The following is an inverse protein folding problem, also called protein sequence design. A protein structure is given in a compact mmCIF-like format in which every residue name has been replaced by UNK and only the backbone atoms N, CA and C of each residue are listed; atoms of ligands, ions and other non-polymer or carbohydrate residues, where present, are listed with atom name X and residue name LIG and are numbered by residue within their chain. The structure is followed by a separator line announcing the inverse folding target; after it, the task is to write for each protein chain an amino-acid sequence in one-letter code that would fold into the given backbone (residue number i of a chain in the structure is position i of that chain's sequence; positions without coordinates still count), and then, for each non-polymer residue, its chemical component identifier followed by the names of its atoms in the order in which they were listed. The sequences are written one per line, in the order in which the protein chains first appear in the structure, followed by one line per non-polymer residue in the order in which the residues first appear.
data_IF_226253175356
#
_entry.id   IF_226253175356
#
_cell.length_a   1.000
_cell.length_b   1.000
_cell.length_c   1.000
_cell.angle_alpha   90.00
_cell.angle_beta   90.00
_cell.angle_gamma   90.00
#
_symmetry.space_group_name_H-M   'P 1'
#
loop_
_entity.id
_entity.type
_entity.pdbx_description
1 polymer ?
#
# COMPACT_ATOMS: atom_id res chain seq x y z
N UNK A 1 -31.94 -11.10 0.31
CA UNK A 1 -32.66 -9.75 0.73
C UNK A 1 -30.98 -9.20 1.90
N UNK A 2 -30.71 -8.59 0.99
CA UNK A 2 -29.18 -7.53 1.78
C UNK A 2 -29.85 -6.64 2.74
N UNK A 3 -29.10 -6.94 3.96
CA UNK A 3 -29.37 -6.61 4.94
C UNK A 3 -29.01 -5.05 5.11
N UNK A 4 -30.41 -4.53 5.74
CA UNK A 4 -29.76 -2.57 5.38
C UNK A 4 -29.09 -1.95 6.00
N UNK A 5 -27.80 -1.35 5.53
CA UNK A 5 -27.07 -0.75 6.15
C UNK A 5 -26.31 -1.28 7.21
N UNK A 6 -25.51 -2.08 6.59
CA UNK A 6 -23.84 -1.73 7.49
C UNK A 6 -23.17 -1.06 7.07
N UNK A 7 -22.76 -0.79 8.47
CA UNK A 7 -22.53 1.33 8.71
C UNK A 7 -21.07 0.98 7.60
N UNK A 8 -20.66 1.20 6.61
CA UNK A 8 -18.94 1.82 6.65
C UNK A 8 -18.41 2.05 7.77
N UNK A 9 -17.48 0.83 7.90
CA UNK A 9 -16.25 1.22 8.95
C UNK A 9 -15.54 2.55 8.66
N UNK A 10 -15.34 3.48 9.30
CA UNK A 10 -15.04 4.78 9.84
C UNK A 10 -13.38 4.62 8.67
N UNK A 11 -13.70 5.42 7.60
CA UNK A 11 -12.00 5.51 6.74
C UNK A 11 -11.37 6.34 6.80
N UNK A 12 -11.23 7.56 7.71
CA UNK A 12 -9.97 7.50 7.72
C UNK A 12 -8.73 7.19 8.06
N UNK A 13 -9.10 6.43 9.18
CA UNK A 13 -7.82 5.52 9.98
C UNK A 13 -7.55 4.11 8.96
N UNK A 14 -8.18 4.27 8.06
CA UNK A 14 -7.88 2.71 6.93
C UNK A 14 -7.58 3.39 6.11
N UNK A 15 -7.32 4.42 5.30
CA UNK A 15 -7.01 5.14 4.31
C UNK A 15 -5.32 5.47 4.26
N UNK A 16 -4.60 4.77 3.57
CA UNK A 16 -3.44 5.66 2.86
C UNK A 16 -3.82 6.20 1.57
N UNK A 17 -3.44 7.58 1.47
CA UNK A 17 -3.62 8.36 0.27
C UNK A 17 -2.08 8.33 -0.58
N UNK A 18 -2.44 7.87 -1.57
CA UNK A 18 -1.45 7.84 -2.66
C UNK A 18 -1.36 9.03 -3.44
N UNK A 19 -0.15 9.69 -3.32
CA UNK A 19 0.65 10.42 -4.24
C UNK A 19 2.46 10.46 -4.70
N UNK A 20 2.05 9.56 -6.18
CA UNK A 20 2.43 8.56 -7.02
C UNK A 20 2.56 8.76 -8.39
N UNK A 21 1.83 10.53 -8.50
CA UNK A 21 1.99 10.50 -10.30
C UNK A 21 2.85 11.45 -10.32
N UNK A 22 3.94 10.91 -11.48
CA UNK A 22 5.16 11.91 -11.71
C UNK A 22 4.81 13.48 -11.91
N UNK A 23 4.08 13.58 -12.89
CA UNK A 23 3.41 15.11 -13.56
C UNK A 23 3.33 16.01 -12.46
N UNK A 24 2.95 15.59 -11.09
CA UNK A 24 2.60 16.58 -10.42
C UNK A 24 3.11 17.65 -9.76
N UNK A 25 2.93 18.95 -10.33
CA UNK A 25 3.27 19.93 -9.51
C UNK A 25 4.00 20.28 -8.13
N UNK A 26 4.88 20.73 -8.03
CA UNK A 26 5.07 20.88 -6.53
C UNK A 26 3.87 21.74 -5.68
N UNK A 27 3.51 22.60 -6.39
CA UNK A 27 1.47 22.84 -5.53
C UNK A 27 0.73 21.97 -5.60
N UNK A 28 0.47 21.00 -6.49
CA UNK A 28 -0.44 19.92 -6.32
C UNK A 28 0.25 18.87 -5.38
N UNK A 29 0.99 18.60 -5.24
CA UNK A 29 1.45 17.68 -4.22
C UNK A 29 1.31 18.50 -3.01
N UNK A 30 1.72 19.75 -2.73
CA UNK A 30 1.63 20.11 -1.30
C UNK A 30 -0.20 20.68 -1.32
N UNK A 31 -0.89 20.69 -1.81
CA UNK A 31 -2.15 20.34 -1.63
C UNK A 31 -3.21 19.30 -1.22
N UNK A 32 -2.60 17.83 -2.23
CA UNK A 32 -2.84 16.79 -2.10
C UNK A 32 -2.09 16.24 -0.36
N UNK A 33 -1.42 16.74 0.07
CA UNK A 33 -0.66 16.30 1.44
C UNK A 33 -1.57 17.57 2.44
N UNK A 34 -1.96 18.49 1.85
CA UNK A 34 -2.42 19.22 3.49
C UNK A 34 -4.09 18.53 2.94
N UNK A 35 -4.35 17.88 1.85
CA UNK A 35 -5.92 17.72 2.00
C UNK A 35 -6.09 15.90 2.82
N UNK A 36 -4.70 15.30 2.41
CA UNK A 36 -4.72 14.10 3.63
C UNK A 36 -4.50 14.44 5.03
N UNK A 37 -3.87 15.26 5.35
CA UNK A 37 -4.05 15.96 6.78
C UNK A 37 -4.82 16.21 7.25
N UNK A 38 -5.91 16.98 6.42
CA UNK A 38 -7.02 17.55 6.72
C UNK A 38 -7.97 16.51 7.22
N UNK A 39 -8.29 15.51 5.57
CA UNK A 39 -9.33 14.51 6.08
C UNK A 39 -9.02 13.41 7.30
N UNK A 40 -7.57 14.07 7.65
CA UNK A 40 -7.38 12.80 8.73
C UNK A 40 -6.86 11.51 8.10
N UNK A 41 -6.58 11.19 7.19
CA UNK A 41 -6.02 9.59 6.63
C UNK A 41 -4.85 9.02 7.57
N UNK A 42 -4.86 7.71 7.24
CA UNK A 42 -3.72 7.16 8.03
C UNK A 42 -2.20 7.51 7.90
N UNK A 43 -2.52 7.22 6.71
CA UNK A 43 -0.86 7.61 5.79
C UNK A 43 -1.19 8.48 4.36
N UNK A 44 0.02 8.54 3.54
CA UNK A 44 0.30 9.33 2.64
C UNK A 44 1.62 8.24 2.31
N UNK A 45 1.05 7.52 1.12
CA UNK A 45 2.29 6.97 0.35
C UNK A 45 2.80 7.90 -1.03
N UNK A 46 4.29 7.59 -0.98
CA UNK A 46 4.71 8.81 -2.28
C UNK A 46 6.14 8.02 -2.40
N UNK A 47 6.51 8.60 -3.76
CA UNK A 47 7.99 8.48 -4.48
C UNK A 47 8.78 8.58 -3.29
N UNK A 48 10.37 8.22 -3.58
CA UNK A 48 11.43 8.44 -2.80
C UNK A 48 11.81 10.53 -3.52
N UNK A 49 11.54 10.61 -4.50
CA UNK A 49 12.03 11.98 -5.07
C UNK A 49 10.79 12.83 -4.04
N UNK A 50 10.10 12.64 -3.72
CA UNK A 50 9.00 13.09 -2.99
C UNK A 50 8.77 13.40 -1.81
N UNK A 51 9.10 12.27 -1.40
CA UNK A 51 9.39 12.06 0.10
C UNK A 51 9.73 13.21 0.75
N UNK A 52 10.83 14.52 0.67
CA UNK A 52 11.75 15.08 1.69
C UNK A 52 10.84 16.45 1.56
N UNK A 53 9.92 16.67 0.29
CA UNK A 53 9.20 17.60 0.15
C UNK A 53 7.54 17.25 1.35
N UNK A 54 7.37 16.07 1.30
CA UNK A 54 6.40 15.61 2.29
C UNK A 54 6.67 15.76 3.56
N UNK A 55 7.15 15.01 3.46
CA UNK A 55 7.94 15.20 5.24
C UNK A 55 8.12 16.58 6.10
N UNK A 56 9.02 17.61 5.09
CA UNK A 56 8.77 19.21 5.55
C UNK A 56 7.22 19.67 5.79
N UNK A 57 6.40 19.01 4.85
CA UNK A 57 4.49 19.53 4.82
C UNK A 57 4.00 18.43 5.82
N UNK A 58 4.47 17.99 6.44
CA UNK A 58 3.92 17.12 7.36
C UNK A 58 4.16 17.11 8.67
N UNK A 59 5.92 17.52 9.11
CA UNK A 59 6.33 18.10 9.69
C UNK A 59 6.95 16.66 11.01
N UNK A 60 7.32 16.59 12.00
CA UNK A 60 7.99 15.72 12.35
C UNK A 60 7.22 14.95 13.82
N UNK A 61 5.83 15.47 14.18
CA UNK A 61 4.99 15.36 14.96
C UNK A 61 3.84 14.04 14.67
N UNK A 62 3.96 13.02 15.80
CA UNK A 62 3.15 11.58 15.72
C UNK A 62 1.54 12.04 15.42
N UNK A 63 1.42 13.08 15.39
CA UNK A 63 0.05 13.64 15.33
C UNK A 63 -0.74 13.90 13.36
N UNK A 64 0.26 13.75 12.60
CA UNK A 64 0.21 13.54 11.18
C UNK A 64 -0.16 11.87 10.73
N UNK A 65 -0.24 12.19 9.52
CA UNK A 65 -0.22 10.86 8.81
C UNK A 65 0.88 10.38 8.70
N UNK A 66 0.63 9.09 8.90
CA UNK A 66 2.54 8.41 8.51
C UNK A 66 2.82 8.70 6.95
N UNK A 67 4.17 8.75 6.65
CA UNK A 67 4.86 8.65 5.78
C UNK A 67 5.26 7.18 4.94
N UNK A 68 4.58 6.80 4.05
CA UNK A 68 5.29 5.46 3.41
C UNK A 68 6.17 5.82 2.40
N UNK A 69 7.23 5.40 1.72
CA UNK A 69 7.65 5.32 1.02
C UNK A 69 7.44 4.03 0.03
N UNK A 70 7.26 4.51 -1.27
CA UNK A 70 7.39 3.46 -2.45
C UNK A 70 8.60 2.32 -2.73
N UNK A 71 9.26 1.44 -2.44
CA UNK A 71 10.25 0.59 -3.43
C UNK A 71 10.50 0.39 -4.09
N UNK A 72 11.09 0.29 -5.30
CA UNK A 72 11.03 -0.27 -6.76
C UNK A 72 9.79 -0.61 -7.56
N UNK A 73 9.13 1.10 -7.06
CA UNK A 73 7.87 1.31 -7.59
C UNK A 73 7.51 1.70 -8.98
N UNK A 74 7.25 1.32 -10.20
CA UNK A 74 6.04 0.44 -10.01
C UNK A 74 5.92 -1.10 -10.24
N UNK A 75 7.42 -1.09 -10.42
CA UNK A 75 7.59 -2.73 -11.19
C UNK A 75 8.49 -3.45 -10.77
N UNK A 76 8.86 -3.37 -9.87
CA UNK A 76 10.25 -4.06 -8.67
C UNK A 76 11.58 -4.44 -9.94
N UNK A 77 11.81 -3.78 -11.13
CA UNK A 77 12.51 -4.65 -11.99
C UNK A 77 13.95 -3.66 -11.74
N UNK A 78 14.12 -3.24 -10.46
CA UNK A 78 15.46 -2.93 -10.32
C UNK A 78 16.40 -4.00 -9.35
N UNK A 79 17.95 -3.64 -9.46
CA UNK A 79 18.46 -4.89 -9.06
C UNK A 79 18.14 -4.97 -6.83
N UNK A 80 18.53 -6.05 -6.41
CA UNK A 80 18.00 -5.78 -5.19
C UNK A 80 18.94 -4.67 -4.30
N UNK A 81 20.21 -4.74 -4.69
CA UNK A 81 21.52 -3.55 -3.97
C UNK A 81 20.39 -2.13 -4.00
N UNK A 82 20.15 -1.97 -5.04
CA UNK A 82 19.32 -0.55 -5.76
C UNK A 82 18.70 -0.05 -5.00
N UNK A 83 17.30 -1.27 -4.87
CA UNK A 83 16.27 -1.44 -3.88
C UNK A 83 16.42 -0.79 -2.37
N UNK A 84 17.40 -1.92 -1.78
CA UNK A 84 17.81 -1.76 -0.55
C UNK A 84 18.66 -0.35 -0.02
N UNK A 85 19.51 0.20 -1.47
CA UNK A 85 19.46 1.55 -1.34
C UNK A 85 18.90 2.67 -1.29
N UNK A 86 17.54 2.47 -1.89
CA UNK A 86 16.94 3.66 -1.95
C UNK A 86 15.62 3.71 -0.75
N UNK A 87 15.24 2.33 -0.06
CA UNK A 87 14.64 2.18 0.88
C UNK A 87 16.03 2.60 1.90
N UNK A 88 17.07 2.52 2.52
CA UNK A 88 18.04 2.63 3.13
C UNK A 88 17.93 4.79 3.39
N UNK A 89 18.28 4.84 2.05
CA UNK A 89 17.55 6.66 1.71
C UNK A 89 16.29 6.92 2.15
N UNK A 90 14.98 6.48 1.96
CA UNK A 90 13.80 7.37 2.27
C UNK A 90 13.45 6.67 4.22
N UNK A 91 14.18 6.10 4.69
CA UNK A 91 14.22 5.77 6.06
C UNK A 91 14.81 6.56 6.17
N UNK A 92 16.26 7.49 5.93
CA UNK A 92 17.05 8.63 6.66
C UNK A 92 16.32 10.08 5.77
N UNK A 93 15.63 10.21 5.52
CA UNK A 93 14.90 11.04 4.96
C UNK A 93 13.46 10.77 5.64
N UNK A 94 13.32 10.22 6.58
CA UNK A 94 11.63 10.24 7.04
C UNK A 94 10.50 9.33 6.97
N UNK A 95 10.84 8.51 6.05
CA UNK A 95 9.82 7.33 6.12
C UNK A 95 9.20 6.75 7.36
N UNK A 96 8.77 6.19 7.41
CA UNK A 96 7.99 5.56 8.86
C UNK A 96 7.62 4.22 8.38
N UNK A 97 6.81 3.89 6.96
CA UNK A 97 6.83 2.43 6.43
C UNK A 97 7.59 2.64 5.26
N UNK A 98 7.29 1.53 4.35
CA UNK A 98 7.88 0.84 3.62
C UNK A 98 6.93 0.10 2.46
N UNK A 99 6.29 1.02 1.33
CA UNK A 99 5.59 -0.03 0.17
C UNK A 99 6.66 -0.96 -0.69
N UNK A 100 7.16 -1.84 -0.70
CA UNK A 100 8.17 -2.38 -1.40
C UNK A 100 7.22 -3.42 -2.83
N UNK A 101 7.61 -3.11 -3.96
CA UNK A 101 7.47 -3.65 -4.80
C UNK A 101 8.83 -4.81 -5.00
N UNK A 102 8.73 -6.32 -4.97
CA UNK A 102 9.61 -6.81 -4.71
C UNK A 102 9.91 -7.84 -6.42
N UNK A 103 11.23 -8.49 -6.35
CA UNK A 103 11.69 -9.02 -8.01
C UNK A 103 10.41 -10.19 -8.46
N UNK A 104 9.52 -10.17 -8.95
CA UNK A 104 8.89 -10.60 -9.93
C UNK A 104 9.46 -11.80 -10.32
N UNK A 105 10.45 -11.35 -10.85
CA UNK A 105 12.00 -12.36 -11.99
C UNK A 105 12.13 -13.51 -11.04
N UNK A 106 12.46 -13.51 -9.42
CA UNK A 106 12.94 -14.23 -9.32
C UNK A 106 11.87 -15.76 -8.77
N UNK A 107 10.58 -14.99 -8.51
CA UNK A 107 8.86 -16.05 -8.42
C UNK A 107 9.22 -16.77 -10.14
N UNK A 108 9.10 -15.70 -11.09
CA UNK A 108 8.96 -16.33 -12.22
C UNK A 108 9.75 -17.40 -12.76
N UNK A 109 11.55 -17.31 -12.43
CA UNK A 109 12.37 -18.36 -12.39
C UNK A 109 12.25 -19.10 -11.14
N UNK A 110 10.93 -19.46 -10.58
CA UNK A 110 11.18 -20.43 -9.21
C UNK A 110 11.77 -20.17 -8.30
N UNK A 111 12.42 -19.08 -8.22
CA UNK A 111 13.76 -18.72 -7.06
C UNK A 111 12.62 -17.77 -5.93
N UNK A 112 12.10 -18.34 -5.07
CA UNK A 112 11.47 -18.21 -4.04
C UNK A 112 12.20 -17.63 -2.66
N UNK A 113 13.72 -18.25 -3.24
CA UNK A 113 14.94 -17.93 -1.72
C UNK A 113 15.05 -16.46 -2.33
N UNK A 114 15.71 -16.09 -3.18
CA UNK A 114 16.00 -15.01 -3.73
C UNK A 114 14.81 -13.74 -3.22
N UNK A 115 13.80 -14.33 -3.85
CA UNK A 115 12.38 -13.06 -3.22
C UNK A 115 12.41 -12.85 -2.04
N UNK A 116 12.80 -13.91 -1.56
CA UNK A 116 12.48 -13.97 0.20
C UNK A 116 13.92 -12.97 1.10
N UNK A 117 14.94 -13.18 0.38
CA UNK A 117 16.02 -12.48 0.76
C UNK A 117 15.93 -11.02 0.42
N UNK A 118 15.92 -10.94 -0.69
CA UNK A 118 15.17 -9.31 -1.05
C UNK A 118 14.61 -8.51 0.19
N UNK A 119 12.99 -9.12 0.52
CA UNK A 119 12.33 -8.64 0.69
C UNK A 119 12.95 -8.30 2.60
N UNK A 120 13.55 -9.71 3.59
CA UNK A 120 14.61 -9.81 4.27
C UNK A 120 15.25 -8.44 4.47
N UNK A 121 15.83 -8.25 3.64
CA UNK A 121 17.10 -7.37 3.85
C UNK A 121 16.47 -5.73 4.01
N UNK A 122 15.50 -5.96 3.39
CA UNK A 122 14.40 -4.34 3.54
C UNK A 122 13.66 -4.53 4.77
N UNK A 123 13.47 -5.11 5.46
CA UNK A 123 12.81 -5.59 6.75
C UNK A 123 13.82 -5.28 7.52
N UNK A 124 15.12 -5.75 7.60
CA UNK A 124 16.04 -5.49 9.03
C UNK A 124 16.51 -3.88 8.70
N UNK A 125 15.75 -3.57 7.98
CA UNK A 125 15.94 -1.18 8.15
C UNK A 125 14.94 -1.25 9.46
N UNK A 126 14.31 -2.16 10.14
CA UNK A 126 13.62 -1.67 11.13
C UNK A 126 12.18 -0.96 11.20
N UNK A 127 11.79 -0.62 9.83
CA UNK A 127 10.49 0.16 9.01
C UNK A 127 9.72 -0.88 8.79
N UNK A 128 8.30 -1.14 9.33
CA UNK A 128 7.28 -1.52 8.67
C UNK A 128 7.45 -1.88 7.11
N UNK A 129 7.48 -2.80 6.52
CA UNK A 129 7.47 -3.25 4.79
C UNK A 129 5.81 -3.81 4.99
N UNK A 130 5.49 -3.46 3.51
CA UNK A 130 4.59 -4.33 2.93
C UNK A 130 4.89 -4.99 1.40
N UNK A 131 4.87 -5.95 1.60
CA UNK A 131 5.08 -6.44 -0.11
C UNK A 131 3.66 -5.85 -0.69
N UNK A 132 4.77 -5.34 -1.66
CA UNK A 132 3.25 -4.78 -3.08
C UNK A 132 3.25 -6.20 -3.57
N UNK A 133 2.29 -7.06 -4.24
CA UNK A 133 1.90 -8.08 -4.81
C UNK A 133 0.90 -7.40 -6.19
N UNK A 134 1.04 -8.24 -7.12
CA UNK A 134 0.23 -8.24 -8.64
C UNK A 134 -0.68 -9.25 -8.69
N UNK A 135 -1.55 -9.47 -7.89
CA UNK A 135 -2.21 -10.22 -7.80
C UNK A 135 -2.82 -10.87 -9.12
N UNK A 136 -2.94 -9.59 -9.48
CA UNK A 136 -4.09 -9.88 -11.37
C UNK A 136 -3.35 -10.85 -12.25
N UNK A 137 -1.54 -10.89 -12.05
CA UNK A 137 -0.62 -11.38 -13.26
C UNK A 137 -0.31 -12.36 -12.39
N UNK A 138 -0.43 -13.02 -11.25
CA UNK A 138 0.16 -13.85 -9.97
C UNK A 138 -0.53 -15.61 -10.94
N UNK A 139 0.16 -16.37 -10.67
CA UNK A 139 -1.00 -18.19 -11.16
C UNK A 139 -0.97 -18.07 -9.50
N UNK A 140 -2.03 -19.13 -9.32
CA UNK A 140 -2.57 -19.10 -8.09
C UNK A 140 -0.99 -19.95 -7.30
N UNK A 141 -0.11 -20.82 -7.76
CA UNK A 141 0.76 -20.84 -6.94
C UNK A 141 2.27 -20.23 -6.73
N UNK A 142 2.38 -19.12 -7.53
CA UNK A 142 2.94 -17.90 -7.16
C UNK A 142 2.52 -17.04 -6.39
N UNK A 143 1.23 -17.00 -6.32
CA UNK A 143 0.73 -16.29 -4.96
C UNK A 143 0.55 -17.15 -3.57
N UNK A 144 0.96 -18.46 -3.88
CA UNK A 144 1.17 -18.92 -2.39
C UNK A 144 3.03 -18.81 -1.85
N UNK A 145 3.52 -19.12 -3.14
CA UNK A 145 4.73 -18.60 -2.75
C UNK A 145 5.38 -17.35 -2.46
N UNK A 146 4.76 -16.08 -3.12
CA UNK A 146 4.66 -15.01 -2.45
C UNK A 146 4.45 -14.37 -1.32
N UNK A 147 3.49 -15.05 -0.89
CA UNK A 147 2.59 -14.57 0.16
C UNK A 147 3.54 -15.53 1.49
N UNK A 148 3.76 -16.61 1.46
CA UNK A 148 4.76 -17.47 2.67
C UNK A 148 6.20 -16.44 2.43
N UNK A 149 6.78 -16.82 1.26
CA UNK A 149 8.12 -15.60 1.52
C UNK A 149 8.39 -14.59 1.54
N UNK A 150 7.10 -13.67 1.72
CA UNK A 150 7.39 -12.41 2.24
C UNK A 150 7.15 -12.37 3.89
N UNK A 151 5.57 -13.00 4.26
CA UNK A 151 5.68 -13.86 5.79
C UNK A 151 6.89 -13.76 6.06
N UNK A 152 7.72 -15.17 5.74
CA UNK A 152 8.71 -15.46 6.44
C UNK A 152 10.30 -14.56 6.12
N UNK A 153 10.20 -13.86 5.53
CA UNK A 153 10.71 -12.41 5.68
C UNK A 153 10.83 -11.39 6.12
N UNK A 154 9.51 -11.67 7.07
CA UNK A 154 9.01 -10.34 7.96
C UNK A 154 8.28 -9.28 8.23
N UNK A 155 8.16 -9.37 6.13
CA UNK A 155 6.65 -8.56 5.81
C UNK A 155 5.57 -8.10 7.15
N UNK A 156 5.44 -7.07 7.45
CA UNK A 156 4.24 -6.54 8.32
C UNK A 156 2.82 -6.09 7.57
N UNK A 157 3.08 -6.69 6.33
CA UNK A 157 1.42 -6.56 5.55
C UNK A 157 1.92 -6.79 3.94
N UNK A 158 0.35 -7.32 3.46
CA UNK A 158 0.71 -7.70 1.95
C UNK A 158 -0.55 -6.76 1.31
N UNK A 159 -0.14 -5.73 0.06
CA UNK A 159 -0.52 -5.29 -0.62
C UNK A 159 -0.97 -6.18 -2.03
N UNK A 160 -2.22 -5.66 -2.52
CA UNK A 160 -3.16 -6.41 -3.61
C UNK A 160 -2.32 -6.08 -4.97
N UNK A 161 -1.91 -4.95 -5.09
CA UNK A 161 -1.82 -4.41 -6.41
C UNK A 161 -0.52 -3.02 -6.63
N UNK A 162 -0.02 -2.81 -7.24
CA UNK A 162 0.60 -2.12 -7.53
C UNK A 162 -0.08 -0.69 -7.81
N UNK A 163 -1.44 -0.80 -8.33
CA UNK A 163 -2.42 0.17 -8.95
C UNK A 163 -2.03 0.34 -10.18
N UNK A 164 -1.23 -0.09 -11.33
CA UNK A 164 -0.83 -0.08 -12.58
C UNK A 164 -1.88 -1.55 -13.81
N UNK A 165 -2.72 -2.19 -12.94
CA UNK A 165 -3.24 -3.34 -13.33
C UNK A 165 -5.01 -2.75 -13.02
N UNK A 166 -5.29 -4.11 -13.56
CA UNK A 166 -6.70 -4.00 -13.58
C UNK A 166 -7.27 -4.00 -11.39
N UNK A 167 -8.76 -3.14 -11.68
CA UNK A 167 -9.20 -2.76 -10.48
C UNK A 167 -9.03 -4.58 -9.39
N UNK A 168 -8.76 -4.14 -7.93
CA UNK A 168 -8.74 -5.04 -6.37
C UNK A 168 -10.28 -5.73 -6.63
N UNK A 169 -10.20 -7.03 -6.39
CA UNK A 169 -11.81 -7.50 -6.25
C UNK A 169 -11.78 -7.63 -4.51
N UNK A 170 -12.88 -8.27 -4.02
CA UNK A 170 -13.38 -8.76 -3.11
C UNK A 170 -13.01 -10.01 -2.72
N UNK A 171 -12.93 -10.64 -4.04
CA UNK A 171 -12.48 -12.39 -3.98
C UNK A 171 -10.71 -12.38 -3.76
N UNK A 172 -10.24 -11.39 -4.42
CA UNK A 172 -8.49 -11.06 -4.62
C UNK A 172 -8.81 -11.21 -2.84
N UNK A 173 -9.09 -10.35 -2.06
CA UNK A 173 -9.04 -9.96 -0.50
C UNK A 173 -9.24 -11.29 -0.07
N UNK A 174 -10.21 -11.97 0.00
CA UNK A 174 -10.70 -13.44 0.46
C UNK A 174 -9.56 -14.22 0.56
N UNK A 175 -8.83 -14.19 -0.98
CA UNK A 175 -8.00 -15.01 -1.48
C UNK A 175 -6.67 -15.30 -0.39
N UNK A 176 -6.54 -13.94 -0.53
CA UNK A 176 -5.03 -13.43 0.74
C UNK A 176 -5.55 -13.34 2.12
N UNK A 177 -6.74 -13.19 2.28
CA UNK A 177 -6.90 -13.61 4.06
C UNK A 177 -7.19 -14.70 4.48
N UNK A 178 -7.17 -15.93 3.82
CA UNK A 178 -7.60 -17.12 3.70
C UNK A 178 -5.41 -17.85 3.54
N UNK A 179 -4.58 -17.17 2.43
CA UNK A 179 -3.35 -17.76 2.50
C UNK A 179 -2.55 -16.87 3.92
N UNK A 180 -2.57 -15.92 4.42
CA UNK A 180 -1.99 -15.05 5.10
C UNK A 180 -2.00 -15.81 6.84
N UNK A 181 -3.93 -16.49 6.82
CA UNK A 181 -3.96 -16.77 8.18
C UNK A 181 -3.54 -16.14 9.44
N UNK A 182 -3.94 -14.88 8.88
CA UNK A 182 -3.62 -13.70 10.47
C UNK A 182 -2.55 -13.43 10.66
N UNK A 183 -1.24 -13.70 9.89
CA UNK A 183 0.30 -13.72 10.36
C UNK A 183 0.46 -12.10 9.87
N UNK A 184 0.01 -11.43 9.01
CA UNK A 184 0.06 -9.67 8.46
C UNK A 184 -1.09 -9.51 8.38
N UNK A 185 -1.07 -8.21 8.25
CA UNK A 185 -2.22 -7.01 7.90
C UNK A 185 -2.05 -7.32 6.02
N UNK A 186 -3.66 -6.98 5.38
CA UNK A 186 -3.92 -6.70 4.27
C UNK A 186 -4.27 -5.35 3.74
N UNK A 187 -3.17 -4.44 3.21
CA UNK A 187 -3.98 -3.24 1.98
C UNK A 187 -3.95 -3.89 0.96
N UNK A 188 -5.54 -3.54 0.11
CA UNK A 188 -5.91 -3.48 -0.26
C UNK A 188 -5.29 -1.96 -1.44
N UNK A 189 -5.59 -2.41 -3.01
CA UNK A 189 -5.10 -1.08 -3.35
C UNK A 189 -5.55 -1.68 -5.03
N UNK A 190 -5.89 -0.25 -6.15
CA UNK A 190 -5.82 -0.94 -7.20
C UNK A 190 -7.11 -0.63 -7.72
N UNK A 191 -7.82 0.79 -8.30
CA UNK A 191 -9.02 0.99 -8.53
C UNK A 191 -10.27 1.58 -7.81
N UNK A 192 -9.75 1.93 -6.95
CA UNK A 192 -10.45 2.07 -5.60
C UNK A 192 -10.73 3.24 -5.77
N UNK A 193 -12.38 3.98 -6.28
CA UNK A 193 -12.45 5.13 -6.21
C UNK A 193 -13.81 5.44 -6.28
N UNK A 194 -14.76 4.41 -5.39
CA UNK A 194 -16.19 4.58 -4.82
C UNK A 194 -16.33 4.11 -3.25
N UNK A 195 -17.29 4.42 -2.66
CA UNK A 195 -17.87 4.05 -0.99
C UNK A 195 -17.85 1.87 -1.27
N UNK A 196 -19.20 1.97 -2.16
CA UNK A 196 -19.01 0.77 -2.31
C UNK A 196 -17.65 0.23 -2.60
N UNK A 197 -17.62 -0.26 -3.31
CA UNK A 197 -15.85 -0.78 -3.68
C UNK A 197 -15.09 -0.68 -2.43
N UNK A 198 -14.69 0.29 -1.49
CA UNK A 198 -13.92 0.47 -0.64
C UNK A 198 -14.96 -0.05 0.46
N UNK A 199 -15.88 -0.05 0.84
CA UNK A 199 -16.63 -1.14 1.63
C UNK A 199 -16.60 -2.92 0.88
N UNK A 200 -16.56 -3.22 -0.21
CA UNK A 200 -16.55 -4.36 -0.19
C UNK A 200 -15.25 -4.87 0.22
N UNK A 201 -14.10 -4.14 -0.23
CA UNK A 201 -12.58 -4.86 0.36
C UNK A 201 -12.44 -5.21 1.54
N UNK A 202 -13.27 -3.52 2.50
CA UNK A 202 -12.79 -4.13 3.80
C UNK A 202 -13.80 -4.95 4.78
N UNK A 203 -15.09 -5.15 3.86
CA UNK A 203 -15.98 -6.57 4.22
C UNK A 203 -15.26 -8.16 3.63
N UNK A 204 -14.38 -7.95 2.88
CA UNK A 204 -13.85 -8.94 2.39
C UNK A 204 -12.43 -9.32 3.27
N UNK A 205 -12.20 -8.28 4.11
CA UNK A 205 -10.92 -8.36 5.20
C UNK A 205 -9.94 -7.62 4.86
N UNK A 206 -9.57 -6.73 3.95
CA UNK A 206 -9.16 -5.93 4.01
C UNK A 206 -8.83 -4.93 5.29
N UNK A 207 -7.43 -4.73 6.14
CA UNK A 207 -7.17 -3.72 7.25
C UNK A 207 -6.82 -2.28 6.70
N UNK A 208 -6.68 -2.39 5.55
CA UNK A 208 -6.12 -1.17 4.89
C UNK A 208 -6.43 -1.03 3.51
N UNK A 209 -6.84 0.58 3.03
CA UNK A 209 -7.00 0.92 1.53
C UNK A 209 -5.92 1.97 0.89
N UNK A 210 -5.05 1.20 0.21
CA UNK A 210 -4.44 2.16 -1.01
C UNK A 210 -5.17 3.16 -1.61
N UNK A 211 -5.29 4.35 -1.88
CA UNK A 211 -6.00 5.23 -3.25
C UNK A 211 -5.73 6.86 -3.46
N UNK A 212 -5.48 6.83 -4.54
CA UNK A 212 -5.44 8.35 -4.96
C UNK A 212 -6.74 8.94 -4.56
N UNK A 213 -7.75 8.47 -4.36
CA UNK A 213 -9.23 9.01 -4.18
C UNK A 213 -8.97 9.24 -2.88
N UNK A 214 -8.28 9.03 -2.20
CA UNK A 214 -8.74 9.32 -0.34
C UNK A 214 -10.02 10.32 -0.32
N UNK A 215 -9.52 11.63 -0.24
CA UNK A 215 -10.13 12.91 -0.26
C UNK A 215 -11.64 12.73 -1.16
N UNK A 216 -12.03 12.04 -1.83
CA UNK A 216 -12.85 11.88 -2.79
C UNK A 216 -13.93 11.03 -1.97
N UNK A 217 -13.19 9.86 -1.71
CA UNK A 217 -13.87 8.85 -1.00
C UNK A 217 -14.59 9.38 1.01
N UNK A 218 -13.58 10.65 1.43
CA UNK A 218 -14.15 10.96 2.07
C UNK A 218 -15.28 12.31 2.27
N UNK A 219 -15.39 13.03 1.46
CA UNK A 219 -16.38 13.67 1.04
C UNK A 219 -17.84 13.22 0.88
N UNK A 220 -17.58 11.62 0.08
CA UNK A 220 -18.13 11.35 -0.44
C UNK A 220 -19.27 10.03 0.86
N UNK A 221 -18.21 9.78 1.74
CA UNK A 221 -18.69 8.76 3.22
C UNK A 221 -19.10 10.13 3.71
N UNK A 222 -19.17 11.79 4.04
CA UNK A 222 -19.82 12.65 4.82
C UNK A 222 -21.07 13.11 4.62
N UNK A 223 -21.38 12.99 2.96
CA UNK A 223 -22.60 13.44 2.35
C UNK A 223 -23.67 12.66 2.85
N UNK A 224 -24.82 13.06 3.17
CA UNK A 224 -26.17 12.20 3.70
C UNK A 224 -26.82 11.54 2.54
N UNK A 225 -26.91 10.14 2.97
CA UNK A 225 -27.82 9.17 1.65
C UNK A 225 -28.78 9.99 1.23
N UNK A 226 -29.21 10.62 -0.09
CA UNK A 226 -30.29 11.46 -0.71
C UNK A 226 -31.37 10.34 -0.40
#
# INVERSE_FOLDING_TARGET
MADPAQELPDLPPRLDQAILDPLLTRDQLQALCDSGMQEGVRAICTTPRQLPLLRERIGTTDAGPRLVAAIGFPFGTIPAELKLAEAEWCAAHGAQELDVVPDFSALANGDSGAFAEELAALCELGLPVRAVLDMARLESEQLELAVEAAIDAGAAGLQSSNGFGPACHADQILALKQLIRKRCAIKAAGGIHSLSHAGDLLLAGADLLGTSSAPALLQAQRRPAA
#
